data_IF_957873627000
#
_entry.id   IF_957873627000
#
_cell.length_a   1.000
_cell.length_b   1.000
_cell.length_c   1.000
_cell.angle_alpha   90.00
_cell.angle_beta   90.00
_cell.angle_gamma   90.00
#
_symmetry.space_group_name_H-M   'P 1'
#
loop_
_entity.id
_entity.type
_entity.pdbx_description
1 polymer ?
#
# COMPACT_ATOMS: atom_id res chain seq x y z
N UNK A 1 -22.77 -9.93 3.08
CA UNK A 1 -23.18 -10.58 1.50
C UNK A 1 -23.22 -9.29 1.14
N UNK A 2 -21.63 -8.87 0.07
CA UNK A 2 -21.51 -7.27 -0.09
C UNK A 2 -20.83 -6.34 0.90
N UNK A 3 -19.16 -7.14 1.46
CA UNK A 3 -18.32 -6.35 1.59
C UNK A 3 -17.25 -6.79 1.01
N UNK A 4 -17.41 -6.81 -0.32
CA UNK A 4 -15.98 -6.83 -1.42
C UNK A 4 -16.39 -5.40 -2.39
N UNK A 5 -15.49 -5.33 -2.82
CA UNK A 5 -15.67 -3.76 -3.16
C UNK A 5 -15.68 -2.01 -3.16
N UNK A 6 -14.47 -1.74 -2.71
CA UNK A 6 -13.86 -0.63 -2.94
C UNK A 6 -12.70 0.60 -1.50
N UNK A 7 -11.84 -0.47 -1.57
CA UNK A 7 -10.47 -0.23 -0.33
C UNK A 7 -9.68 0.69 -1.13
N UNK A 8 -9.80 0.84 -2.06
CA UNK A 8 -8.73 1.81 -3.32
C UNK A 8 -9.23 2.65 -2.93
N UNK A 9 -10.10 3.83 -2.67
CA UNK A 9 -10.21 5.36 -2.78
C UNK A 9 -10.40 5.27 -1.78
N UNK A 10 -10.17 4.96 -0.59
CA UNK A 10 -9.64 5.77 0.65
C UNK A 10 -8.54 5.63 1.41
N UNK A 11 -7.20 5.38 0.05
CA UNK A 11 -5.95 4.99 0.79
C UNK A 11 -5.23 6.39 0.05
N UNK A 12 -4.74 6.96 1.05
CA UNK A 12 -4.31 8.44 1.09
C UNK A 12 -2.68 8.43 1.77
N UNK A 13 -2.22 9.39 0.81
CA UNK A 13 -0.97 9.77 1.48
C UNK A 13 -0.89 10.04 3.03
N UNK A 14 0.20 9.23 3.65
CA UNK A 14 0.17 8.77 5.52
C UNK A 14 -0.80 7.39 5.58
N UNK A 15 -1.21 6.70 4.81
CA UNK A 15 -1.78 5.37 5.30
C UNK A 15 -0.61 4.43 5.47
N UNK A 16 -0.85 3.25 6.49
CA UNK A 16 0.12 2.24 6.08
C UNK A 16 -0.79 1.19 5.13
N UNK A 17 0.32 0.64 4.72
CA UNK A 17 0.12 -0.33 3.30
C UNK A 17 1.32 -1.28 3.44
N UNK A 18 0.76 -2.74 2.58
CA UNK A 18 1.56 -3.33 2.48
C UNK A 18 1.77 -3.40 0.38
N UNK A 19 2.92 -3.25 0.36
CA UNK A 19 3.07 -3.51 -0.86
C UNK A 19 3.76 -5.23 -1.28
N UNK A 20 3.79 -5.65 -2.23
CA UNK A 20 4.42 -6.86 -2.97
C UNK A 20 5.39 -6.68 -3.81
N UNK A 21 6.60 -7.10 -3.92
CA UNK A 21 7.53 -6.58 -4.89
C UNK A 21 8.69 -7.50 -5.38
N UNK A 22 8.46 -7.77 -6.37
CA UNK A 22 9.36 -9.09 -6.79
C UNK A 22 9.47 -10.44 -5.60
N UNK A 23 8.08 -10.48 -5.37
CA UNK A 23 7.68 -11.88 -4.16
C UNK A 23 7.96 -11.65 -2.78
N UNK A 24 8.19 -10.03 -2.54
CA UNK A 24 8.96 -9.63 -1.25
C UNK A 24 7.60 -8.69 -0.77
N UNK A 25 7.28 -9.02 0.66
CA UNK A 25 6.26 -8.07 1.12
C UNK A 25 6.95 -6.96 1.92
N UNK A 26 6.87 -5.80 1.28
CA UNK A 26 7.13 -4.66 2.08
C UNK A 26 6.13 -3.89 2.95
N UNK A 27 5.97 -3.68 4.53
CA UNK A 27 5.36 -2.52 5.01
C UNK A 27 5.92 -1.30 5.12
N UNK A 28 4.98 -0.22 5.02
CA UNK A 28 5.49 1.17 5.34
C UNK A 28 4.43 1.90 4.95
N UNK A 29 4.34 3.27 5.76
CA UNK A 29 3.74 5.00 5.42
C UNK A 29 3.45 5.51 3.41
N UNK A 30 2.62 5.23 3.18
CA UNK A 30 2.69 5.79 2.44
C UNK A 30 2.83 7.48 2.05
N UNK A 31 4.35 7.61 1.37
CA UNK A 31 4.90 8.85 1.22
C UNK A 31 4.40 9.43 -0.02
N UNK A 32 4.13 8.95 -0.82
CA UNK A 32 4.12 9.66 -2.59
C UNK A 32 3.51 8.56 -3.52
N UNK A 33 2.09 8.76 -4.20
CA UNK A 33 1.57 8.22 -4.96
C UNK A 33 2.32 9.08 -6.52
N UNK A 34 2.31 8.46 -7.44
CA UNK A 34 2.76 8.75 -8.95
C UNK A 34 1.67 7.72 -10.01
N UNK A 35 0.82 8.71 -10.10
CA UNK A 35 -0.40 8.43 -11.27
C UNK A 35 -0.12 8.02 -12.45
N UNK A 36 0.79 8.87 -12.73
CA UNK A 36 1.73 8.77 -14.21
C UNK A 36 2.06 7.62 -14.44
N UNK A 37 3.13 7.31 -13.45
CA UNK A 37 3.72 5.62 -13.45
C UNK A 37 3.11 4.49 -13.09
N UNK A 38 1.75 4.98 -12.26
CA UNK A 38 0.89 3.82 -11.60
C UNK A 38 1.38 3.16 -10.38
N UNK A 39 2.49 3.83 -9.74
CA UNK A 39 3.27 3.54 -8.92
C UNK A 39 2.62 4.12 -7.58
N UNK A 40 3.41 3.71 -6.68
CA UNK A 40 3.31 3.65 -4.94
C UNK A 40 4.25 3.97 -4.12
N UNK A 41 5.07 5.03 -3.46
CA UNK A 41 6.64 4.50 -2.81
C UNK A 41 5.83 4.86 -1.19
N UNK A 42 6.23 3.65 -0.42
CA UNK A 42 5.83 3.58 1.17
C UNK A 42 7.22 3.99 2.08
N UNK A 43 7.51 4.37 2.79
CA UNK A 43 8.38 4.72 4.04
C UNK A 43 8.49 3.62 5.13
N UNK A 44 9.24 2.51 5.12
CA UNK A 44 9.14 1.34 5.79
C UNK A 44 9.91 1.79 7.27
N UNK A 45 9.54 1.33 8.37
CA UNK A 45 9.82 1.33 10.20
C UNK A 45 11.29 1.55 10.47
N UNK A 46 12.52 0.94 9.28
CA UNK A 46 13.93 1.36 9.16
C UNK A 46 13.55 2.86 8.53
N UNK A 47 12.95 3.76 8.06
CA UNK A 47 13.44 4.28 6.86
C UNK A 47 13.11 4.27 5.92
N UNK A 48 13.75 3.63 5.27
CA UNK A 48 13.89 3.08 3.94
C UNK A 48 12.80 2.95 2.91
N UNK A 49 12.61 4.09 2.25
CA UNK A 49 11.72 4.16 0.82
C UNK A 49 11.47 2.99 -0.01
N UNK A 50 10.60 2.62 0.00
CA UNK A 50 10.36 1.26 -1.55
C UNK A 50 9.30 1.73 -2.27
N UNK A 51 9.69 1.58 -3.85
CA UNK A 51 8.43 1.78 -4.51
C UNK A 51 8.24 0.52 -5.20
N UNK A 52 7.00 0.60 -5.27
CA UNK A 52 6.39 -0.94 -6.05
C UNK A 52 4.74 -0.17 -7.09
N UNK A 53 4.29 -1.28 -7.77
CA UNK A 53 3.10 -0.94 -8.21
C UNK A 53 1.73 -0.83 -7.79
N UNK A 54 1.20 0.23 -7.85
CA UNK A 54 -0.25 0.55 -6.74
C UNK A 54 -1.07 -1.00 -7.06
N UNK A 55 -1.41 -1.35 -8.05
CA UNK A 55 -2.24 -2.96 -8.28
C UNK A 55 -1.67 -3.98 -7.41
N UNK A 56 -0.53 -3.82 -6.91
CA UNK A 56 0.39 -4.70 -6.12
C UNK A 56 0.00 -4.50 -4.71
N UNK A 57 -0.74 -3.34 -4.47
CA UNK A 57 -0.75 -3.04 -2.50
C UNK A 57 -1.96 -3.45 -2.16
N UNK A 58 -1.80 -4.23 -0.78
CA UNK A 58 -2.85 -4.47 0.19
C UNK A 58 -2.86 -3.65 1.36
N UNK A 59 -4.00 -3.85 1.95
CA UNK A 59 -4.05 -2.61 3.30
C UNK A 59 -4.19 -4.39 4.32
N UNK A 60 -3.28 -3.79 5.11
CA UNK A 60 -2.97 -4.58 6.34
C UNK A 60 -4.82 -4.84 7.36
N UNK A 61 -5.36 -6.03 6.79
CA UNK A 61 -6.92 -5.65 7.58
C UNK A 61 -6.68 -6.06 9.19
N UNK A 62 -7.26 -5.19 9.93
CA UNK A 62 -7.10 -5.10 11.06
C UNK A 62 -8.38 -6.28 11.35
N UNK A 63 -9.06 -7.16 10.95
CA UNK A 63 -10.11 -7.93 10.87
C UNK A 63 -9.69 -9.24 11.27
N UNK A 64 -8.54 -9.41 12.40
CA UNK A 64 -8.03 -10.80 12.65
C UNK A 64 -8.95 -10.50 14.83
N UNK A 65 -9.76 -10.27 14.60
CA UNK A 65 -10.16 -9.95 16.55
C UNK A 65 -12.09 -10.22 16.22
#
# INVERSE_FOLDING_TARGET
EDDDEDYDDDIDVGDYIGLEIDGKEYFGEIVEFDDDEGTVTIETDDGDEVTGDQDDMFLEDEDDE
#
